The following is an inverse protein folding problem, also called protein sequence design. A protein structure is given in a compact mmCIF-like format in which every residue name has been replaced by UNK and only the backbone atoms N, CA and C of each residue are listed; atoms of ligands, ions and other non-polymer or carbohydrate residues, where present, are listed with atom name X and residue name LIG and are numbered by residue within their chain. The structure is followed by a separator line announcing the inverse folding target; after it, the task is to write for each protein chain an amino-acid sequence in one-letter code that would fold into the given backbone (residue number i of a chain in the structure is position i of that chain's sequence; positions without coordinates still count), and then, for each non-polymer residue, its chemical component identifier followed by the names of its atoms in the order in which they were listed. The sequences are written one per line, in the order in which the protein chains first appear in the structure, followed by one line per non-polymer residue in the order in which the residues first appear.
data_IF_040694793661
#
_entry.id   IF_040694793661
#
_cell.length_a   1.000
_cell.length_b   1.000
_cell.length_c   1.000
_cell.angle_alpha   90.00
_cell.angle_beta   90.00
_cell.angle_gamma   90.00
#
_symmetry.space_group_name_H-M   'P 1'
#
loop_
_entity.id
_entity.type
_entity.pdbx_description
1 polymer ?
#
# COMPACT_ATOMS: atom_id res chain seq x y z
N UNK A 1 -9.03 11.73 22.49
CA UNK A 1 -10.02 11.49 21.25
C UNK A 1 -10.93 10.43 21.67
N UNK A 2 -11.69 10.07 22.45
CA UNK A 2 -12.64 8.95 22.90
C UNK A 2 -12.78 8.03 21.51
N UNK A 3 -12.50 7.80 20.07
CA UNK A 3 -12.48 7.34 18.85
C UNK A 3 -11.24 6.63 18.84
N UNK A 4 -11.08 5.53 18.43
CA UNK A 4 -9.80 4.44 18.18
C UNK A 4 -9.50 4.70 16.99
N UNK A 5 -10.24 5.86 16.18
CA UNK A 5 -9.57 5.77 14.49
C UNK A 5 -9.53 7.49 14.33
N UNK A 6 -9.51 8.10 15.40
CA UNK A 6 -9.18 9.64 14.89
C UNK A 6 -7.66 9.55 15.75
N UNK A 7 -7.06 9.80 14.58
CA UNK A 7 -5.25 9.96 14.85
C UNK A 7 -4.60 11.04 15.80
N UNK A 8 -5.20 12.70 14.84
CA UNK A 8 -5.10 13.55 15.67
C UNK A 8 -6.27 14.27 15.55
N UNK A 9 -6.76 15.41 16.11
CA UNK A 9 -7.75 16.51 16.27
C UNK A 9 -6.77 18.00 16.68
N UNK A 10 -6.83 18.71 15.08
CA UNK A 10 -6.17 20.25 15.53
C UNK A 10 -7.20 21.11 15.74
N UNK A 11 -7.08 22.20 16.28
CA UNK A 11 -8.30 23.59 16.48
C UNK A 11 -7.51 24.35 15.87
N UNK A 12 -8.36 25.06 14.54
CA UNK A 12 -8.32 26.02 13.44
C UNK A 12 -8.82 27.32 14.30
N UNK A 13 -8.28 28.30 14.82
CA UNK A 13 -8.97 29.16 14.90
C UNK A 13 -9.56 30.31 13.71
N UNK A 14 -10.61 31.14 14.11
CA UNK A 14 -10.59 32.11 12.44
C UNK A 14 -9.48 32.85 12.14
N UNK A 15 -8.93 33.08 12.79
CA UNK A 15 -7.66 34.09 12.41
C UNK A 15 -6.43 33.21 11.57
N UNK A 16 -6.25 31.69 11.88
CA UNK A 16 -5.37 30.94 10.96
C UNK A 16 -6.54 30.37 9.81
N UNK A 17 -7.68 30.50 10.13
CA UNK A 17 -8.08 29.91 8.84
C UNK A 17 -8.41 31.05 7.52
N UNK A 18 -8.14 32.73 7.96
CA UNK A 18 -7.86 33.59 6.85
C UNK A 18 -6.54 33.16 6.14
N UNK A 19 -5.61 33.22 7.28
CA UNK A 19 -4.22 32.91 6.93
C UNK A 19 -3.81 31.86 6.07
N UNK A 20 -4.79 30.72 5.94
CA UNK A 20 -4.26 29.16 5.16
C UNK A 20 -5.81 29.82 3.89
N UNK A 21 -6.36 30.43 4.18
CA UNK A 21 -7.26 30.81 2.66
C UNK A 21 -6.56 31.91 1.81
N UNK A 22 -6.16 32.69 2.65
CA UNK A 22 -4.50 33.52 1.58
C UNK A 22 -3.76 32.77 1.27
N UNK A 23 -2.82 31.72 1.68
CA UNK A 23 -1.58 31.12 0.80
C UNK A 23 -2.66 30.54 -0.63
N UNK A 24 -4.09 29.61 0.02
CA UNK A 24 -4.47 29.04 -1.01
C UNK A 24 -5.46 30.16 -2.15
N UNK A 25 -4.96 31.16 -2.10
CA UNK A 25 -5.53 32.72 -3.01
C UNK A 25 -4.21 32.56 -3.94
N UNK A 26 -3.26 32.40 -3.14
CA UNK A 26 -2.38 32.64 -3.82
C UNK A 26 -2.33 34.37 -4.28
N UNK A 27 -2.07 34.68 -5.57
CA UNK A 27 -1.89 36.14 -6.04
C UNK A 27 -2.94 36.85 -5.70
N UNK A 28 -4.24 36.32 -5.36
CA UNK A 28 -5.46 36.53 -4.85
C UNK A 28 -5.62 36.89 -3.75
N UNK A 29 -4.23 36.42 -2.56
CA UNK A 29 -4.91 36.43 -0.95
C UNK A 29 -4.72 37.62 -0.54
N UNK A 30 -4.55 39.24 -1.05
CA UNK A 30 -4.95 40.45 -0.62
C UNK A 30 -6.47 40.52 0.40
N UNK A 31 -7.62 39.55 -0.71
CA UNK A 31 -8.80 39.86 -0.93
C UNK A 31 -9.07 39.79 0.67
N UNK A 32 -8.01 38.63 1.55
CA UNK A 32 -8.48 38.29 3.07
C UNK A 32 -7.44 39.14 3.87
N UNK A 33 -7.10 40.56 3.16
CA UNK A 33 -6.63 40.80 4.57
C UNK A 33 -7.50 42.02 5.12
N UNK A 34 -8.14 42.34 5.14
CA UNK A 34 -9.49 42.95 5.89
C UNK A 34 -9.80 42.49 7.04
N UNK A 35 -9.76 40.98 7.01
CA UNK A 35 -10.40 39.74 7.77
C UNK A 35 -9.38 38.98 8.41
N UNK A 36 -7.68 39.49 8.38
CA UNK A 36 -6.74 39.37 8.90
C UNK A 36 -6.76 39.89 10.64
N UNK A 37 -6.18 38.78 11.45
CA UNK A 37 -6.02 39.13 12.55
C UNK A 37 -7.26 39.12 13.74
N UNK A 38 -6.57 38.68 15.17
CA UNK A 38 -7.02 38.00 16.37
C UNK A 38 -8.02 38.76 16.58
N UNK A 39 -9.82 38.39 16.80
CA UNK A 39 -10.45 38.76 17.50
C UNK A 39 -11.34 39.69 16.20
N UNK A 40 -11.28 39.98 15.22
CA UNK A 40 -11.79 40.78 14.05
C UNK A 40 -13.47 40.06 13.86
N UNK A 41 -14.66 40.72 14.65
CA UNK A 41 -15.84 40.29 14.29
C UNK A 41 -15.92 40.13 13.10
N UNK A 42 -15.77 40.66 11.96
CA UNK A 42 -16.30 41.04 10.31
C UNK A 42 -15.54 39.61 9.45
N UNK A 43 -14.43 38.73 10.34
CA UNK A 43 -14.35 37.55 9.41
C UNK A 43 -15.27 36.66 9.52
N UNK A 44 -15.92 36.31 8.15
CA UNK A 44 -16.55 35.24 7.98
C UNK A 44 -16.49 33.82 7.84
N UNK A 45 -14.90 33.74 8.26
CA UNK A 45 -15.05 31.63 8.43
C UNK A 45 -15.17 31.99 9.69
N UNK A 46 -15.60 30.32 9.70
CA UNK A 46 -15.71 30.09 11.29
C UNK A 46 -14.80 29.14 11.56
N UNK A 47 -14.32 29.29 12.96
CA UNK A 47 -13.57 28.03 13.65
C UNK A 47 -13.84 26.69 13.23
N UNK A 48 -12.55 25.66 13.26
CA UNK A 48 -12.64 24.82 12.88
C UNK A 48 -12.27 23.83 13.16
N UNK A 49 -12.58 21.91 13.09
CA UNK A 49 -11.48 21.09 13.36
C UNK A 49 -10.70 20.74 12.37
N UNK A 50 -10.20 20.21 12.66
CA UNK A 50 -9.25 19.48 11.08
C UNK A 50 -8.70 17.98 12.24
N UNK A 51 -9.69 17.11 11.71
CA UNK A 51 -9.45 15.74 12.04
C UNK A 51 -8.72 14.62 11.34
N UNK A 52 -7.68 13.80 11.42
CA UNK A 52 -6.98 13.07 11.11
C UNK A 52 -7.11 11.85 11.41
N UNK A 53 -7.46 10.98 10.24
CA UNK A 53 -7.57 9.10 10.88
C UNK A 53 -7.03 8.65 10.71
N UNK A 54 -6.72 6.94 10.98
CA UNK A 54 -5.82 6.19 11.18
C UNK A 54 -6.44 5.68 9.89
N UNK A 55 -7.27 5.17 9.57
CA UNK A 55 -8.01 4.36 8.37
C UNK A 55 -8.81 5.07 7.98
N UNK A 56 -8.60 4.81 6.72
CA UNK A 56 -9.76 5.93 5.45
C UNK A 56 -11.08 5.01 5.67
N UNK A 57 -10.29 3.37 5.73
CA UNK A 57 -11.56 2.79 4.88
C UNK A 57 -12.70 2.38 6.52
N UNK A 58 -12.29 3.39 7.54
CA UNK A 58 -13.24 3.54 8.86
C UNK A 58 -13.64 5.14 8.77
N UNK A 59 -13.58 5.88 7.72
CA UNK A 59 -13.74 6.96 7.42
C UNK A 59 -15.26 7.56 8.18
N UNK A 60 -16.18 6.66 7.00
CA UNK A 60 -17.53 7.10 7.10
C UNK A 60 -18.39 6.81 8.43
N UNK A 61 -18.38 5.87 8.99
CA UNK A 61 -18.51 5.36 10.65
C UNK A 61 -17.94 6.60 11.38
N UNK A 62 -16.31 6.99 10.88
CA UNK A 62 -16.23 8.09 12.24
C UNK A 62 -16.62 9.12 12.19
N UNK A 63 -17.06 9.39 10.72
CA UNK A 63 -17.87 11.21 10.60
C UNK A 63 -19.35 10.79 11.12
N UNK A 64 -20.07 9.68 11.32
CA UNK A 64 -21.46 9.81 12.00
C UNK A 64 -21.03 9.40 13.61
N UNK A 65 -20.31 8.90 14.35
CA UNK A 65 -19.60 9.11 15.55
C UNK A 65 -19.62 10.74 16.02
N UNK A 66 -18.67 11.08 15.04
CA UNK A 66 -18.53 12.18 15.25
C UNK A 66 -19.75 13.85 15.24
N UNK A 67 -20.75 13.31 14.30
CA UNK A 67 -21.59 14.19 14.77
C UNK A 67 -22.73 13.67 15.51
N UNK A 68 -22.77 12.83 15.67
CA UNK A 68 -23.56 11.95 17.24
C UNK A 68 -23.00 12.54 18.36
N UNK A 69 -21.41 12.80 18.07
CA UNK A 69 -21.43 13.89 19.63
C UNK A 69 -21.47 15.19 19.50
N UNK A 70 -21.93 15.99 18.64
CA UNK A 70 -21.75 17.37 18.57
C UNK A 70 -23.48 17.72 18.58
N UNK A 71 -24.67 16.17 18.75
CA UNK A 71 -26.05 16.54 18.64
C UNK A 71 -26.33 17.26 20.17
N UNK A 72 -27.51 18.06 20.40
CA UNK A 72 -27.80 18.38 21.43
C UNK A 72 -29.26 18.95 21.19
N UNK A 73 -30.36 18.81 22.42
CA UNK A 73 -31.24 19.31 22.03
C UNK A 73 -31.73 20.86 22.27
N UNK A 74 -32.01 21.97 21.79
CA UNK A 74 -31.90 23.22 22.09
C UNK A 74 -33.55 23.17 22.66
N UNK A 75 -33.51 23.91 23.54
CA UNK A 75 -34.82 24.34 24.05
C UNK A 75 -34.82 26.17 23.61
N UNK A 76 -36.02 26.64 22.64
CA UNK A 76 -36.19 27.70 22.61
C UNK A 76 -37.20 28.13 23.69
N UNK A 77 -37.08 29.81 24.09
CA UNK A 77 -37.50 30.24 24.70
C UNK A 77 -39.19 30.26 24.60
N UNK A 78 -39.62 29.61 23.59
CA UNK A 78 -41.15 29.27 23.33
C UNK A 78 -41.71 27.49 24.11
N UNK A 79 -40.33 27.44 24.43
CA UNK A 79 -40.66 25.89 24.96
C UNK A 79 -40.67 25.02 24.09
N UNK A 80 -40.32 25.07 22.93
CA UNK A 80 -40.12 24.17 21.67
C UNK A 80 -39.01 23.34 21.23
N UNK A 81 -38.68 22.13 21.91
CA UNK A 81 -37.22 21.62 21.74
C UNK A 81 -37.01 21.36 20.18
N UNK A 82 -35.73 21.59 19.69
CA UNK A 82 -34.97 21.18 18.25
C UNK A 82 -34.09 20.44 18.72
N UNK A 83 -33.59 19.64 17.79
CA UNK A 83 -32.36 19.24 17.98
C UNK A 83 -31.63 19.78 17.10
N UNK A 84 -30.41 20.27 17.71
CA UNK A 84 -29.10 20.77 16.96
C UNK A 84 -27.99 20.33 17.56
N UNK A 85 -26.77 20.65 16.34
CA UNK A 85 -25.56 20.34 16.11
C UNK A 85 -24.46 21.38 16.64
N UNK A 86 -23.83 21.04 17.57
CA UNK A 86 -22.62 22.39 17.73
C UNK A 86 -21.61 21.93 16.44
N UNK A 87 -21.73 21.05 15.47
CA UNK A 87 -20.87 21.37 14.48
C UNK A 87 -21.71 22.27 13.00
N UNK A 88 -21.88 22.83 12.52
CA UNK A 88 -22.55 23.74 11.89
C UNK A 88 -22.58 22.92 10.52
N UNK A 89 -21.20 22.55 10.14
CA UNK A 89 -21.28 21.27 8.96
C UNK A 89 -19.79 20.63 9.00
N UNK A 90 -19.62 19.65 9.23
CA UNK A 90 -19.01 18.74 8.80
C UNK A 90 -18.88 17.80 7.34
N UNK A 91 -17.56 18.90 7.16
CA UNK A 91 -17.32 18.32 5.67
C UNK A 91 -15.84 17.39 5.60
N UNK A 92 -16.66 16.25 4.66
CA UNK A 92 -15.83 14.58 4.69
C UNK A 92 -15.76 14.33 3.24
N UNK A 93 -14.65 14.11 2.47
CA UNK A 93 -14.39 13.67 1.32
C UNK A 93 -15.50 11.99 1.45
N UNK A 94 -16.18 11.88 1.47
CA UNK A 94 -16.57 10.49 2.27
C UNK A 94 -17.15 9.96 1.05
N UNK A 95 -17.10 10.37 0.14
CA UNK A 95 -17.47 9.68 -1.83
C UNK A 95 -16.37 9.56 -2.24
N UNK A 96 -14.82 10.55 -1.74
CA UNK A 96 -13.88 10.14 -2.40
C UNK A 96 -13.19 9.00 -1.72
N UNK A 97 -13.09 8.96 -0.47
CA UNK A 97 -12.43 7.92 0.42
C UNK A 97 -13.13 6.40 0.25
N UNK A 98 -14.61 6.25 0.06
CA UNK A 98 -15.18 5.10 -0.70
C UNK A 98 -14.55 4.65 -1.80
N UNK A 99 -14.55 5.52 -2.77
CA UNK A 99 -14.05 5.57 -3.95
C UNK A 99 -12.43 4.67 -4.21
N UNK A 100 -11.57 5.41 -3.55
CA UNK A 100 -10.23 5.25 -2.71
C UNK A 100 -10.41 3.60 -2.57
N UNK A 101 -10.82 3.40 -1.70
CA UNK A 101 -10.77 2.28 -0.90
C UNK A 101 -11.08 0.91 -2.20
N UNK A 102 -12.34 1.36 -2.35
CA UNK A 102 -12.90 0.09 -3.27
C UNK A 102 -11.71 0.20 -4.31
N UNK A 103 -11.08 1.33 -5.04
CA UNK A 103 -10.22 1.28 -5.96
C UNK A 103 -8.86 0.24 -5.94
N UNK A 104 -8.09 0.74 -4.19
CA UNK A 104 -7.71 0.26 -3.80
C UNK A 104 -7.65 -1.98 -3.67
N UNK A 105 -9.04 -2.15 -3.16
CA UNK A 105 -9.46 -3.30 -3.08
C UNK A 105 -9.50 -4.02 -4.31
N UNK A 106 -9.74 -3.40 -5.67
CA UNK A 106 -10.02 -4.19 -6.66
C UNK A 106 -8.15 -3.76 -7.54
N UNK A 107 -7.41 -3.37 -7.43
CA UNK A 107 -6.10 -3.12 -7.76
C UNK A 107 -5.46 -4.29 -7.08
N UNK A 108 -5.33 -4.52 -5.42
CA UNK A 108 -5.03 -5.55 -4.83
C UNK A 108 -5.81 -6.80 -5.24
N UNK A 109 -7.01 -7.48 -5.09
CA UNK A 109 -7.55 -8.47 -6.36
C UNK A 109 -6.71 -9.02 -7.04
N UNK A 110 -6.53 -7.85 -8.38
CA UNK A 110 -5.84 -8.06 -9.68
C UNK A 110 -5.03 -8.43 -9.22
N UNK A 111 -3.90 -7.57 -8.35
CA UNK A 111 -2.67 -8.45 -8.53
C UNK A 111 -2.30 -9.26 -7.40
N UNK A 112 -3.32 -10.07 -6.86
CA UNK A 112 -2.88 -11.02 -6.57
C UNK A 112 -3.31 -12.73 -7.40
N UNK A 113 -4.86 -12.24 -7.97
CA UNK A 113 -4.91 -13.05 -9.35
C UNK A 113 -3.48 -13.09 -10.15
N UNK A 114 -2.70 -11.85 -10.46
CA UNK A 114 -1.85 -11.86 -11.40
C UNK A 114 -0.20 -12.37 -11.05
N UNK A 115 -0.43 -12.61 -9.43
CA UNK A 115 0.86 -13.60 -8.94
C UNK A 115 0.46 -14.68 -9.50
N UNK A 116 -1.09 -15.09 -8.93
CA UNK A 116 -1.13 -16.61 -8.14
C UNK A 116 -0.72 -17.29 -10.19
N UNK A 117 -1.35 -16.40 -10.96
CA UNK A 117 -1.31 -16.88 -12.22
C UNK A 117 -0.37 -17.30 -12.60
N UNK A 118 0.71 -15.82 -12.42
CA UNK A 118 2.72 -16.16 -12.91
C UNK A 118 3.27 -16.73 -11.87
N UNK A 119 2.48 -17.27 -10.92
CA UNK A 119 3.05 -18.46 -10.09
C UNK A 119 2.99 -20.12 -10.46
N UNK A 120 1.77 -20.00 -11.15
CA UNK A 120 1.85 -21.19 -11.76
C UNK A 120 1.97 -21.46 -13.11
N UNK A 121 2.48 -20.29 -13.95
CA UNK A 121 3.09 -20.44 -15.42
C UNK A 121 4.61 -20.55 -14.91
N UNK A 122 5.05 -20.42 -13.93
CA UNK A 122 6.71 -20.30 -13.45
C UNK A 122 6.78 -22.01 -13.07
N UNK A 123 5.76 -22.43 -11.79
CA UNK A 123 5.79 -23.86 -11.54
C UNK A 123 5.95 -24.58 -13.27
N UNK A 124 4.92 -24.29 -13.76
CA UNK A 124 4.72 -25.34 -15.23
C UNK A 124 6.13 -25.01 -15.90
N UNK A 125 6.98 -24.19 -15.97
CA UNK A 125 8.10 -23.43 -17.05
C UNK A 125 9.20 -24.39 -16.10
N UNK A 126 9.20 -24.34 -15.09
CA UNK A 126 10.58 -25.14 -13.71
C UNK A 126 10.25 -26.81 -14.32
N UNK A 127 9.04 -27.05 -13.82
CA UNK A 127 8.77 -28.58 -13.99
C UNK A 127 9.16 -29.18 -15.15
N UNK A 128 8.96 -28.46 -16.36
CA UNK A 128 9.29 -28.40 -17.91
C UNK A 128 10.99 -28.39 -17.95
N UNK A 129 11.41 -27.59 -17.29
CA UNK A 129 12.86 -27.70 -18.20
C UNK A 129 13.61 -28.91 -16.77
N UNK A 130 13.15 -28.88 -15.70
CA UNK A 130 13.98 -30.07 -14.70
C UNK A 130 13.21 -31.49 -15.55
N UNK A 131 11.72 -31.51 -16.51
CA UNK A 131 11.91 -33.01 -17.05
C UNK A 131 13.10 -33.05 -18.10
N UNK A 132 13.57 -32.11 -18.65
CA UNK A 132 14.43 -31.93 -19.80
C UNK A 132 15.90 -32.19 -19.59
N UNK A 133 16.26 -31.55 -18.14
CA UNK A 133 17.38 -31.86 -17.39
C UNK A 133 17.56 -33.83 -17.13
N UNK A 134 16.74 -34.18 -16.35
CA UNK A 134 16.48 -35.06 -15.95
C UNK A 134 16.57 -36.38 -17.44
N UNK A 135 16.42 -35.93 -18.25
CA UNK A 135 15.61 -36.82 -19.32
C UNK A 135 17.47 -36.90 -20.30
N UNK A 136 18.13 -35.54 -19.97
CA UNK A 136 19.35 -35.74 -20.47
C UNK A 136 20.74 -36.47 -19.68
N UNK A 137 20.26 -36.32 -18.49
CA UNK A 137 21.14 -36.99 -17.26
C UNK A 137 20.99 -38.16 -17.04
N UNK A 138 19.65 -39.02 -17.75
CA UNK A 138 19.27 -40.67 -16.81
C UNK A 138 20.01 -41.55 -17.12
N UNK A 139 21.51 -41.47 -18.31
CA UNK A 139 22.05 -42.27 -17.77
C UNK A 139 23.10 -42.46 -16.10
N UNK A 140 23.72 -41.10 -15.83
CA UNK A 140 23.57 -40.87 -15.10
C UNK A 140 23.31 -41.34 -13.68
N UNK A 141 21.69 -40.67 -13.48
CA UNK A 141 21.06 -41.35 -13.46
C UNK A 141 20.91 -43.13 -12.69
N UNK A 142 20.58 -43.94 -13.40
CA UNK A 142 20.98 -44.94 -14.15
C UNK A 142 21.69 -45.78 -13.22
N UNK A 143 23.03 -45.19 -13.26
CA UNK A 143 24.25 -45.38 -13.19
C UNK A 143 23.93 -45.44 -11.21
N UNK A 144 23.60 -44.25 -10.86
CA UNK A 144 23.76 -44.01 -9.33
C UNK A 144 22.99 -45.03 -8.76
N UNK A 145 21.60 -45.50 -9.25
CA UNK A 145 20.45 -46.52 -9.10
C UNK A 145 21.10 -47.49 -8.81
N UNK A 146 22.15 -47.92 -9.93
CA UNK A 146 22.63 -49.37 -9.86
C UNK A 146 23.80 -49.26 -8.99
N UNK A 147 24.45 -48.47 -7.97
CA UNK A 147 25.44 -48.76 -6.75
C UNK A 147 23.99 -48.51 -6.17
N UNK A 148 23.08 -48.47 -5.98
CA UNK A 148 22.13 -48.35 -4.82
C UNK A 148 21.28 -46.57 -3.84
N UNK A 149 22.55 -45.38 -5.13
CA UNK A 149 21.91 -44.68 -4.23
C UNK A 149 20.69 -44.36 -3.59
N UNK A 150 19.82 -43.79 -2.64
CA UNK A 150 18.61 -43.38 -2.48
C UNK A 150 17.93 -42.17 -3.56
N UNK A 151 16.59 -42.20 -3.76
CA UNK A 151 16.20 -41.48 -4.69
C UNK A 151 15.70 -39.79 -4.08
N UNK A 152 16.15 -40.19 -2.61
CA UNK A 152 16.16 -38.64 -2.18
C UNK A 152 17.36 -37.80 -2.27
N UNK A 153 18.86 -38.58 -2.40
CA UNK A 153 20.04 -38.28 -3.16
C UNK A 153 20.11 -37.59 -4.80
N UNK A 154 19.54 -38.38 -5.37
CA UNK A 154 19.45 -37.82 -6.82
C UNK A 154 18.84 -37.21 -6.84
N UNK A 155 17.63 -36.72 -6.27
CA UNK A 155 16.55 -35.24 -6.56
C UNK A 155 17.51 -34.31 -5.71
N UNK A 156 18.18 -34.19 -4.25
CA UNK A 156 18.95 -32.71 -4.09
C UNK A 156 19.02 -32.19 -5.33
N UNK A 157 20.20 -32.96 -6.07
CA UNK A 157 20.68 -31.18 -6.61
C UNK A 157 19.80 -30.68 -7.78
N UNK A 158 18.76 -31.46 -8.07
CA UNK A 158 17.79 -30.80 -9.13
C UNK A 158 17.00 -29.72 -7.98
N UNK A 159 16.59 -29.85 -6.77
CA UNK A 159 16.22 -29.37 -6.23
C UNK A 159 16.84 -28.23 -5.62
N UNK A 160 18.60 -27.98 -5.51
CA UNK A 160 19.37 -27.20 -5.05
C UNK A 160 19.29 -26.23 -6.79
N UNK A 161 19.18 -26.81 -7.94
CA UNK A 161 19.24 -26.00 -9.03
C UNK A 161 17.90 -25.19 -9.06
N UNK A 162 16.76 -25.74 -8.82
CA UNK A 162 15.51 -24.73 -9.30
C UNK A 162 15.58 -24.20 -7.92
N UNK A 163 16.15 -24.07 -6.47
CA UNK A 163 16.25 -23.10 -5.60
C UNK A 163 17.17 -21.97 -6.20
N UNK A 164 18.37 -22.30 -6.49
CA UNK A 164 19.25 -21.35 -7.03
C UNK A 164 19.02 -20.49 -8.00
N UNK A 165 18.54 -20.97 -9.38
CA UNK A 165 17.55 -20.65 -10.48
C UNK A 165 16.49 -19.40 -9.54
N UNK A 166 15.67 -19.60 -8.76
CA UNK A 166 14.42 -19.31 -7.99
C UNK A 166 15.04 -17.42 -7.25
N UNK A 167 16.13 -17.86 -6.46
CA UNK A 167 17.44 -16.78 -5.71
C UNK A 167 17.98 -15.73 -6.40
N UNK A 168 18.46 -16.36 -7.64
CA UNK A 168 18.91 -14.97 -9.01
C UNK A 168 17.53 -14.35 -9.30
N UNK A 169 16.49 -15.00 -9.45
CA UNK A 169 15.13 -14.74 -10.28
C UNK A 169 14.74 -13.75 -9.29
N UNK A 170 15.18 -13.59 -8.07
CA UNK A 170 14.72 -13.16 -7.25
C UNK A 170 15.25 -11.41 -6.86
N UNK A 171 16.63 -12.17 -6.84
CA UNK A 171 17.81 -10.66 -6.79
C UNK A 171 17.79 -9.95 -8.24
N UNK A 172 17.12 -10.52 -9.41
CA UNK A 172 17.35 -9.72 -10.70
C UNK A 172 15.91 -8.77 -10.68
N UNK A 173 14.49 -9.28 -10.22
CA UNK A 173 13.52 -8.60 -10.09
C UNK A 173 13.55 -7.56 -8.87
N UNK A 174 14.68 -7.74 -8.00
CA UNK A 174 15.02 -6.50 -7.04
C UNK A 174 15.69 -5.45 -7.63
N UNK A 175 16.81 -5.54 -8.70
CA UNK A 175 17.18 -4.90 -9.08
C UNK A 175 16.32 -4.07 -10.30
N UNK A 176 15.47 -4.54 -11.09
CA UNK A 176 14.42 -4.16 -11.95
C UNK A 176 13.44 -3.25 -11.10
N UNK A 177 12.71 -3.53 -10.18
CA UNK A 177 11.57 -2.80 -9.33
C UNK A 177 12.51 -2.04 -8.26
N UNK A 178 13.46 -1.94 -7.21
CA UNK A 178 14.38 -1.70 -7.30
C UNK A 178 14.92 -0.15 -7.60
N UNK A 179 15.47 -0.05 -9.32
CA UNK A 179 15.83 0.69 -10.15
C UNK A 179 14.46 1.41 -10.49
N UNK A 180 13.26 0.62 -10.68
CA UNK A 180 12.34 1.89 -11.29
C UNK A 180 11.91 2.57 -10.02
N UNK A 181 11.75 1.98 -8.99
CA UNK A 181 11.24 2.83 -7.45
C UNK A 181 12.40 3.81 -7.53
N UNK A 182 13.23 3.71 -7.39
CA UNK A 182 14.88 4.41 -7.41
C UNK A 182 14.68 5.95 -8.14
N UNK A 183 14.11 5.06 -9.97
CA UNK A 183 13.72 6.52 -11.21
C UNK A 183 12.89 7.19 -10.27
N UNK A 184 11.77 6.75 -10.36
CA UNK A 184 10.49 7.57 -9.83
C UNK A 184 10.81 8.46 -8.71
N UNK A 185 11.20 8.16 -7.72
CA UNK A 185 11.68 8.75 -6.43
C UNK A 185 12.53 10.25 -6.43
N UNK A 186 13.62 9.95 -7.68
CA UNK A 186 14.15 10.82 -8.31
C UNK A 186 13.37 11.95 -9.28
N UNK A 187 12.63 11.38 -10.23
CA UNK A 187 11.72 11.99 -11.02
C UNK A 187 10.77 12.96 -10.23
N UNK A 188 10.31 12.61 -8.87
CA UNK A 188 9.35 13.44 -8.16
C UNK A 188 10.18 14.23 -7.37
N UNK A 189 11.49 14.22 -7.07
CA UNK A 189 12.04 15.23 -6.41
C UNK A 189 12.58 16.05 -7.38
N UNK A 190 12.00 16.28 -8.68
CA UNK A 190 12.40 17.50 -9.54
C UNK A 190 11.79 18.32 -8.85
N UNK A 191 12.30 19.87 -9.06
CA UNK A 191 11.41 21.24 -8.93
C UNK A 191 10.61 21.23 -9.91
N UNK A 192 10.44 20.86 -10.81
CA UNK A 192 9.20 21.02 -11.67
C UNK A 192 7.94 20.36 -11.26
N UNK A 193 7.89 19.42 -10.14
CA UNK A 193 7.34 18.56 -9.74
C UNK A 193 6.39 19.19 -8.39
N UNK A 194 6.34 20.44 -8.43
CA UNK A 194 6.01 21.08 -6.75
C UNK A 194 4.87 20.80 -6.11
N UNK A 195 3.78 20.15 -7.43
CA UNK A 195 2.15 19.60 -7.03
C UNK A 195 2.58 18.34 -6.70
N UNK A 196 3.70 17.60 -7.19
CA UNK A 196 3.47 16.30 -6.55
C UNK A 196 4.87 16.05 -5.07
N UNK A 197 5.04 16.98 -4.49
CA UNK A 197 5.53 17.32 -3.44
C UNK A 197 5.12 16.55 -2.00
N UNK A 198 4.79 17.01 -1.74
CA UNK A 198 3.42 16.32 -0.68
C UNK A 198 3.20 14.30 -0.79
N UNK A 199 2.74 13.67 -2.31
CA UNK A 199 3.75 12.57 -2.02
C UNK A 199 5.17 12.27 -1.76
N UNK A 200 6.44 12.85 -2.12
CA UNK A 200 7.11 12.45 -1.64
C UNK A 200 7.16 12.19 -0.28
N UNK A 201 6.75 13.45 0.80
CA UNK A 201 6.45 13.22 2.23
C UNK A 201 6.12 11.87 2.60
N UNK A 202 5.18 10.91 1.85
CA UNK A 202 4.50 9.82 1.96
C UNK A 202 5.53 8.75 1.55
N UNK A 203 6.16 8.85 0.20
CA UNK A 203 7.15 7.55 0.36
C UNK A 203 8.32 7.01 1.19
N UNK A 204 8.67 5.75 1.36
CA UNK A 204 9.84 5.04 2.16
C UNK A 204 10.66 5.82 1.50
N UNK A 205 12.19 5.92 2.33
CA UNK A 205 13.18 6.00 1.80
C UNK A 205 13.64 4.85 1.11
N UNK A 206 14.60 5.06 0.14
CA UNK A 206 14.43 3.80 -1.29
C UNK A 206 15.61 3.10 -0.45
N UNK A 207 16.32 3.28 0.36
CA UNK A 207 17.44 2.60 1.79
C UNK A 207 16.64 1.69 2.00
N UNK A 208 15.28 1.85 2.96
CA UNK A 208 14.67 1.32 3.84
C UNK A 208 14.20 0.45 3.13
N UNK A 209 13.16 0.59 1.98
CA UNK A 209 12.60 -0.62 1.33
C UNK A 209 13.25 -1.39 0.45
N UNK A 210 14.98 -1.53 -0.27
CA UNK A 210 15.16 -2.15 -0.76
C UNK A 210 15.81 -3.34 0.19
N UNK A 211 16.09 -3.51 1.26
CA UNK A 211 16.25 -4.54 2.28
C UNK A 211 14.96 -5.48 2.07
N UNK A 212 13.99 -5.12 2.43
CA UNK A 212 12.19 -5.95 2.74
C UNK A 212 12.39 -6.47 1.40
N UNK A 213 12.45 -5.87 0.25
CA UNK A 213 11.99 -6.32 -0.95
C UNK A 213 13.27 -7.32 -1.85
N UNK A 214 14.38 -7.29 -1.22
CA UNK A 214 15.58 -8.30 -1.98
C UNK A 214 15.04 -9.57 -1.24
N UNK A 215 14.66 -9.20 0.60
CA UNK A 215 14.58 -10.56 0.71
C UNK A 215 13.05 -11.12 0.66
N UNK A 216 12.27 -10.67 0.92
CA UNK A 216 10.85 -10.78 0.19
C UNK A 216 11.14 -11.92 -1.26
N UNK A 217 11.95 -10.54 -2.50
CA UNK A 217 11.87 -11.67 -3.63
C UNK A 217 12.59 -12.84 -3.85
N UNK A 218 13.78 -12.82 -3.07
CA UNK A 218 14.51 -13.96 -2.71
C UNK A 218 14.10 -15.24 -2.49
N UNK A 219 13.07 -14.94 -0.99
CA UNK A 219 12.45 -15.83 -0.52
C UNK A 219 11.18 -16.58 -1.61
N UNK A 220 10.30 -15.72 -1.94
CA UNK A 220 9.47 -15.67 -3.08
C UNK A 220 10.01 -16.75 -4.13
N UNK A 221 11.19 -16.05 -4.28
CA UNK A 221 11.63 -16.77 -5.85
C UNK A 221 12.11 -18.25 -5.68
N UNK A 222 12.70 -18.72 -4.43
CA UNK A 222 13.36 -20.01 -3.86
C UNK A 222 12.42 -20.40 -3.15
N UNK A 223 11.15 -20.04 -3.04
CA UNK A 223 9.87 -20.82 -2.70
C UNK A 223 9.41 -21.47 -3.92
N UNK A 224 9.02 -20.96 -4.88
CA UNK A 224 8.83 -21.04 -6.03
C UNK A 224 9.18 -22.20 -7.06
N UNK A 225 10.95 -21.50 -7.02
CA UNK A 225 11.60 -22.64 -7.27
C UNK A 225 11.67 -24.11 -7.00
N UNK A 226 11.51 -23.94 -5.59
CA UNK A 226 11.70 -25.68 -5.07
C UNK A 226 10.42 -26.42 -4.82
N UNK A 227 9.32 -25.56 -5.26
CA UNK A 227 7.80 -25.99 -5.04
C UNK A 227 7.73 -26.76 -6.45
N UNK A 228 8.33 -25.73 -7.71
CA UNK A 228 7.90 -26.27 -9.24
C UNK A 228 9.10 -27.42 -9.48
N UNK A 229 10.35 -27.57 -8.87
CA UNK A 229 11.30 -28.66 -8.38
C UNK A 229 10.88 -30.05 -8.11
N UNK A 230 10.20 -29.79 -6.74
CA UNK A 230 9.64 -30.90 -5.99
C UNK A 230 8.31 -31.61 -6.93
N UNK A 231 7.43 -30.69 -7.16
CA UNK A 231 6.50 -31.19 -8.20
C UNK A 231 6.97 -32.08 -9.50
N UNK A 232 7.74 -31.54 -10.03
CA UNK A 232 8.05 -32.39 -11.34
C UNK A 232 8.66 -33.32 -11.37
N UNK A 233 9.61 -33.69 -9.74
CA UNK A 233 10.53 -34.85 -9.14
C UNK A 233 9.29 -36.07 -9.28
N UNK A 234 7.98 -35.67 -8.39
CA UNK A 234 7.33 -36.33 -7.37
C UNK A 234 7.01 -36.76 -9.03
N UNK A 235 5.94 -36.21 -9.90
CA UNK A 235 5.62 -36.80 -10.75
C UNK A 235 5.96 -37.77 -11.72
N UNK A 236 7.55 -37.81 -12.11
CA UNK A 236 7.92 -38.58 -13.04
C UNK A 236 9.09 -39.33 -12.64
N UNK A 237 9.64 -39.47 -11.25
CA UNK A 237 10.36 -40.40 -10.72
C UNK A 237 9.17 -41.96 -9.56
N UNK A 238 8.53 -41.88 -10.61
CA UNK A 238 7.40 -43.34 -9.82
C UNK A 238 7.87 -44.08 -11.14
N UNK A 239 9.24 -44.56 -10.97
CA UNK A 239 9.49 -45.88 -11.33
C UNK A 239 9.77 -47.06 -10.30
#
# INVERSE_FOLDING_TARGET
PADGNVAACEYVPKAAAVEEMREYLGDYGDIMNDYAGEGNTENPLPASFRVSVTDVADLAPTVERIKAMGAYTATAEDGTASDANVFYKVNSPSELSSTLVNLKRIVNYIGWGLVAVLGVVSVVVISNTIRLTVFARRKEINIMKFVGATNAFIRLPFFVEGMTVGAISGVLATVVVGGAYYGLEQALLQPEALWLNEFTKCMWPFMDIIWPLLGGFVLFGVAIGGVGCASSIRKHLKV
#
